data_IF_357614767918
#
_entry.id   IF_357614767918
#
_cell.length_a   1.000
_cell.length_b   1.000
_cell.length_c   1.000
_cell.angle_alpha   90.00
_cell.angle_beta   90.00
_cell.angle_gamma   90.00
#
_symmetry.space_group_name_H-M   'P 1'
#
loop_
_entity.id
_entity.type
_entity.pdbx_description
1 polymer ?
#
# COMPACT_ATOMS: atom_id res chain seq x y z
N UNK A 1 1.58 9.19 40.21
CA UNK A 1 0.25 8.74 40.06
C UNK A 1 0.06 8.61 38.35
N UNK A 2 0.43 7.28 38.16
CA UNK A 2 0.94 7.00 37.68
C UNK A 2 0.03 6.36 35.95
N UNK A 3 -0.40 7.56 34.82
CA UNK A 3 -1.35 7.70 33.86
C UNK A 3 -0.64 6.70 32.69
N UNK A 4 -0.97 4.84 33.10
CA UNK A 4 -1.28 4.38 31.92
C UNK A 4 -1.48 5.05 30.98
N UNK A 5 -0.76 4.90 29.60
CA UNK A 5 -1.17 5.76 28.51
C UNK A 5 -2.45 4.70 27.79
N UNK A 6 -3.92 5.26 27.61
CA UNK A 6 -4.45 3.94 26.72
C UNK A 6 -4.22 3.45 26.00
N UNK A 7 -4.34 2.19 25.81
CA UNK A 7 -4.11 1.51 24.57
C UNK A 7 -4.43 1.83 23.49
N UNK A 8 -3.99 2.41 22.41
CA UNK A 8 -4.61 3.05 20.87
C UNK A 8 -5.23 1.79 20.82
N UNK A 9 -6.60 1.66 20.02
CA UNK A 9 -7.36 0.68 19.62
C UNK A 9 -6.29 0.45 17.86
N UNK A 10 -6.11 -0.75 17.78
CA UNK A 10 -4.65 -1.26 16.80
C UNK A 10 -5.62 -0.30 15.44
N UNK A 11 -4.63 0.04 14.19
CA UNK A 11 -5.29 0.92 13.14
C UNK A 11 -6.23 0.09 12.45
N UNK A 12 -5.85 -1.70 12.57
CA UNK A 12 -6.87 -2.36 11.69
C UNK A 12 -8.31 -2.35 12.54
N UNK A 13 -8.42 -1.57 14.00
CA UNK A 13 -9.81 -1.79 14.50
C UNK A 13 -10.60 -0.43 14.02
N UNK A 14 -10.03 0.62 13.71
CA UNK A 14 -11.09 1.75 13.44
C UNK A 14 -11.90 1.56 11.81
N UNK A 15 -13.25 1.80 12.46
CA UNK A 15 -14.73 1.46 11.94
C UNK A 15 -14.56 1.82 10.71
N UNK A 16 -13.84 2.67 9.76
CA UNK A 16 -13.51 3.37 8.64
C UNK A 16 -12.73 2.60 7.97
N UNK A 17 -11.90 1.82 8.38
CA UNK A 17 -11.07 0.79 7.80
C UNK A 17 -11.98 -0.56 7.86
N UNK A 18 -12.98 -1.09 8.62
CA UNK A 18 -13.99 -2.38 8.82
C UNK A 18 -15.09 -1.62 7.69
N UNK A 19 -15.32 -0.77 7.72
CA UNK A 19 -16.28 -0.44 6.70
C UNK A 19 -15.84 -0.90 5.26
N UNK A 20 -14.75 -0.79 4.82
CA UNK A 20 -14.12 -1.85 3.39
C UNK A 20 -14.39 -3.02 2.89
N UNK A 21 -14.71 -3.48 4.15
CA UNK A 21 -14.40 -5.22 4.02
C UNK A 21 -13.14 -5.62 3.44
N UNK A 22 -11.91 -5.42 3.55
CA UNK A 22 -10.65 -6.09 3.45
C UNK A 22 -11.03 -6.78 4.44
N UNK A 23 -10.34 -8.20 4.07
CA UNK A 23 -10.22 -9.49 4.76
C UNK A 23 -9.14 -9.27 6.18
N UNK A 24 -8.20 -8.64 5.84
CA UNK A 24 -6.87 -8.68 6.60
C UNK A 24 -7.51 -7.84 7.78
N UNK A 25 -8.28 -7.04 7.93
CA UNK A 25 -8.85 -6.42 9.51
C UNK A 25 -9.72 -6.77 9.86
N UNK A 26 -10.79 -7.89 9.02
CA UNK A 26 -11.69 -8.50 10.04
C UNK A 26 -11.36 -9.90 10.43
N UNK A 27 -11.45 -10.28 11.66
CA UNK A 27 -11.45 -11.61 12.68
C UNK A 27 -12.77 -12.62 11.64
N UNK A 28 -13.24 -11.88 11.25
CA UNK A 28 -14.30 -12.71 10.70
C UNK A 28 -13.99 -13.53 9.07
N UNK A 29 -12.87 -12.86 8.49
CA UNK A 29 -12.25 -13.62 7.39
C UNK A 29 -11.67 -15.02 7.70
N UNK A 30 -11.10 -15.22 9.01
CA UNK A 30 -11.11 -16.23 9.41
C UNK A 30 -11.78 -17.40 9.47
N UNK A 31 -13.32 -17.06 10.08
CA UNK A 31 -14.25 -17.97 9.84
C UNK A 31 -14.86 -18.56 8.86
N UNK A 32 -14.62 -17.78 7.54
CA UNK A 32 -15.68 -18.21 6.46
C UNK A 32 -16.65 -17.61 6.24
N UNK A 33 -17.38 -16.64 6.94
CA UNK A 33 -18.64 -15.82 6.53
C UNK A 33 -18.39 -14.41 6.33
N UNK A 34 -17.02 -14.56 5.81
CA UNK A 34 -17.11 -12.91 4.75
C UNK A 34 -17.48 -12.33 3.95
N UNK A 35 -17.92 -11.22 4.01
CA UNK A 35 -18.56 -10.62 2.86
C UNK A 35 -17.90 -9.86 2.13
N UNK A 36 -17.56 -9.49 1.26
CA UNK A 36 -16.67 -8.65 0.49
C UNK A 36 -17.85 -7.82 -0.45
N UNK A 37 -17.49 -6.49 0.01
CA UNK A 37 -18.51 -5.55 -1.19
C UNK A 37 -18.36 -5.49 -2.44
N UNK A 38 -19.46 -5.59 -3.00
CA UNK A 38 -20.13 -4.69 -4.47
C UNK A 38 -18.82 -3.79 -5.07
N UNK A 39 -18.85 -4.26 -6.21
CA UNK A 39 -18.06 -2.79 -7.11
C UNK A 39 -18.73 -1.62 -6.66
N UNK A 40 -20.17 -1.91 -6.96
CA UNK A 40 -20.82 -0.53 -6.91
C UNK A 40 -20.89 -0.27 -4.74
N UNK A 41 -21.14 -0.89 -4.11
CA UNK A 41 -20.89 -0.48 -2.49
C UNK A 41 -19.28 0.17 -2.35
N UNK A 42 -18.56 -0.47 -3.15
CA UNK A 42 -17.25 0.19 -3.02
C UNK A 42 -17.09 1.50 -3.93
N UNK A 43 -17.67 1.65 -4.90
CA UNK A 43 -17.81 2.83 -5.11
C UNK A 43 -18.60 4.20 -4.53
N UNK A 44 -19.72 3.46 -3.79
CA UNK A 44 -20.11 4.85 -2.41
C UNK A 44 -19.36 4.56 -1.58
N UNK A 45 -19.23 3.98 -1.06
CA UNK A 45 -17.84 4.04 -0.11
C UNK A 45 -16.95 5.16 -0.23
N UNK A 46 -16.24 4.99 -1.33
CA UNK A 46 -15.24 6.03 -2.17
C UNK A 46 -15.89 7.56 -1.95
N UNK A 47 -17.40 7.84 -2.10
CA UNK A 47 -17.86 9.09 -2.55
C UNK A 47 -18.19 9.45 -1.06
N UNK A 48 -18.27 8.92 0.32
CA UNK A 48 -18.71 9.01 1.65
C UNK A 48 -17.31 9.24 2.25
N UNK A 49 -16.23 9.22 1.20
CA UNK A 49 -14.60 8.71 2.47
C UNK A 49 -13.51 9.85 1.79
N UNK A 50 -14.31 10.70 1.13
CA UNK A 50 -13.47 12.28 0.49
C UNK A 50 -12.49 12.89 1.42
N UNK A 51 -10.78 13.16 1.75
CA UNK A 51 -10.20 14.13 1.77
C UNK A 51 -9.55 14.94 0.76
N UNK A 52 -9.49 15.91 1.69
CA UNK A 52 -8.09 17.01 -0.04
C UNK A 52 -7.00 16.81 0.96
N UNK A 53 -5.99 17.09 -0.13
CA UNK A 53 -4.39 16.94 0.33
C UNK A 53 -4.01 18.42 1.29
N UNK A 54 -4.91 19.18 0.75
CA UNK A 54 -4.42 20.54 1.36
C UNK A 54 -5.30 21.27 2.44
N UNK A 55 -6.07 20.30 3.37
CA UNK A 55 -6.25 20.37 4.24
C UNK A 55 -5.56 19.95 5.93
N UNK A 56 -3.91 19.15 5.49
CA UNK A 56 -3.38 18.64 6.28
C UNK A 56 -2.32 19.93 6.25
N UNK A 57 -1.90 19.84 7.88
CA UNK A 57 -1.13 21.21 8.28
C UNK A 57 0.21 20.37 8.70
N UNK A 58 1.30 20.38 7.68
CA UNK A 58 2.83 20.14 8.20
C UNK A 58 3.42 21.02 8.74
N UNK A 59 3.21 21.79 9.52
CA UNK A 59 3.87 22.66 10.12
C UNK A 59 4.77 22.15 11.13
N UNK A 60 4.23 21.15 11.70
CA UNK A 60 4.92 20.54 13.09
C UNK A 60 5.58 19.43 12.70
N UNK A 61 5.21 18.82 11.08
CA UNK A 61 5.84 17.75 10.64
C UNK A 61 7.21 18.56 10.23
N UNK A 62 7.46 19.50 9.95
CA UNK A 62 8.71 20.28 9.74
C UNK A 62 9.21 20.50 10.59
N UNK A 63 9.10 21.12 12.16
CA UNK A 63 9.71 21.20 13.14
C UNK A 63 10.35 19.60 13.96
N UNK A 64 9.35 18.63 13.54
CA UNK A 64 9.71 17.29 14.12
C UNK A 64 10.97 16.63 13.07
N UNK A 65 10.86 17.19 11.97
CA UNK A 65 11.92 16.62 10.83
C UNK A 65 13.49 17.07 10.92
N UNK A 66 13.77 18.68 11.60
CA UNK A 66 14.99 18.87 11.66
C UNK A 66 15.37 19.32 12.64
N UNK A 67 14.33 19.20 13.94
CA UNK A 67 14.36 19.49 15.64
C UNK A 67 14.58 18.02 16.10
N UNK A 68 13.78 17.37 15.86
CA UNK A 68 13.42 16.03 16.65
C UNK A 68 14.22 15.06 16.45
N UNK A 69 14.95 14.63 14.82
CA UNK A 69 15.46 13.54 14.46
C UNK A 69 17.21 13.94 14.25
N UNK A 70 18.01 12.88 14.81
CA UNK A 70 19.24 13.40 14.24
C UNK A 70 19.72 13.11 12.23
N UNK A 71 20.62 13.36 12.29
CA UNK A 71 20.96 12.56 10.52
C UNK A 71 20.83 11.29 10.26
N UNK A 72 20.63 10.39 11.66
CA UNK A 72 20.90 8.50 11.14
C UNK A 72 19.35 8.63 11.15
N UNK A 73 18.67 8.79 12.00
CA UNK A 73 17.08 8.78 12.08
C UNK A 73 16.70 9.45 10.44
N UNK A 74 17.09 10.31 10.09
CA UNK A 74 16.18 11.05 9.02
C UNK A 74 16.59 10.00 7.41
N UNK A 75 17.92 10.03 7.39
CA UNK A 75 18.02 8.71 6.71
C UNK A 75 17.50 7.23 6.53
N UNK A 76 17.43 7.17 7.69
CA UNK A 76 16.44 5.82 7.77
C UNK A 76 15.21 6.17 7.21
N UNK A 77 14.56 7.03 8.20
CA UNK A 77 13.20 7.53 7.80
C UNK A 77 12.72 7.29 6.18
N UNK A 78 13.84 8.62 5.69
CA UNK A 78 13.91 8.55 4.33
C UNK A 78 13.40 7.71 3.00
N UNK A 79 14.40 6.58 3.77
CA UNK A 79 14.19 4.97 2.96
C UNK A 79 12.84 4.16 2.50
N UNK A 80 11.71 4.68 3.71
CA UNK A 80 10.58 4.13 3.55
C UNK A 80 9.79 5.39 3.27
N UNK A 81 9.90 6.31 3.38
CA UNK A 81 8.99 7.52 2.96
C UNK A 81 9.47 7.52 1.04
N UNK A 82 10.24 7.50 0.93
CA UNK A 82 10.49 7.60 -0.59
C UNK A 82 10.54 6.22 -1.23
N UNK A 83 10.41 4.98 -1.01
CA UNK A 83 9.92 3.61 -1.35
C UNK A 83 8.12 3.93 -1.82
N UNK A 84 7.75 4.26 -0.44
CA UNK A 84 5.87 5.03 -0.53
C UNK A 84 5.77 6.18 -1.90
N UNK A 85 6.84 7.43 -1.73
CA UNK A 85 6.69 7.88 -2.68
C UNK A 85 6.84 7.27 -4.16
N UNK A 86 7.75 6.92 -5.11
CA UNK A 86 7.99 5.96 -5.62
C UNK A 86 6.84 5.01 -6.01
N UNK A 87 6.48 4.62 -4.97
CA UNK A 87 5.26 3.28 -5.06
C UNK A 87 4.01 3.99 -5.63
N UNK A 88 3.14 5.15 -4.92
CA UNK A 88 2.04 5.57 -5.22
C UNK A 88 2.34 6.05 -6.71
N UNK A 89 3.48 7.02 -6.97
CA UNK A 89 4.03 7.31 -8.67
C UNK A 89 3.57 5.97 -9.57
N UNK A 90 4.51 5.19 -9.40
CA UNK A 90 4.23 3.90 -10.03
C UNK A 90 3.11 3.18 -10.19
N UNK A 91 2.35 3.16 -8.77
CA UNK A 91 1.01 2.47 -9.40
C UNK A 91 -0.29 3.38 -10.13
N UNK A 92 0.36 4.69 -9.34
CA UNK A 92 -0.79 5.65 -10.55
C UNK A 92 -0.57 5.64 -12.07
N UNK A 93 0.33 5.42 -12.28
CA UNK A 93 0.99 5.12 -13.73
C UNK A 93 -0.21 4.31 -14.11
N UNK A 94 0.31 3.06 -13.55
CA UNK A 94 -0.22 1.43 -13.92
C UNK A 94 -1.39 0.95 -13.70
N UNK A 95 -2.11 1.74 -13.09
CA UNK A 95 -3.77 1.61 -13.43
C UNK A 95 -4.26 2.11 -14.61
N UNK A 96 -4.22 2.87 -15.12
CA UNK A 96 -4.85 2.99 -16.81
C UNK A 96 -5.13 1.56 -17.72
N UNK A 97 -3.79 1.07 -18.01
CA UNK A 97 -4.59 0.03 -18.80
C UNK A 97 -5.54 -1.82 -18.24
N UNK A 98 -5.43 -1.13 -16.42
CA UNK A 98 -6.03 -2.23 -15.74
C UNK A 98 -7.45 -1.73 -15.99
N UNK A 99 -7.83 -0.65 -16.01
CA UNK A 99 -8.90 0.11 -15.42
C UNK A 99 -9.63 -0.12 -17.17
N UNK A 100 -9.10 0.20 -18.49
CA UNK A 100 -9.28 -0.46 -19.34
C UNK A 100 -9.67 -2.17 -19.85
N UNK A 101 -8.96 -2.97 -18.94
CA UNK A 101 -8.91 -4.19 -19.30
C UNK A 101 -10.16 -4.79 -18.51
N UNK A 102 -10.43 -4.03 -17.68
CA UNK A 102 -11.53 -4.28 -16.64
C UNK A 102 -12.90 -5.09 -17.46
N UNK A 103 -13.52 -6.17 -17.47
CA UNK A 103 -14.52 -6.52 -17.67
C UNK A 103 -15.66 -5.72 -18.11
N UNK A 104 -16.34 -5.49 -16.64
CA UNK A 104 -17.45 -4.73 -16.10
C UNK A 104 -17.14 -3.70 -16.16
N UNK A 105 -18.49 -2.81 -16.08
CA UNK A 105 -18.55 -1.42 -15.98
C UNK A 105 -18.30 -1.06 -14.75
N UNK A 106 -19.17 -1.62 -13.94
CA UNK A 106 -18.89 -1.16 -12.52
C UNK A 106 -17.32 -1.43 -11.84
N UNK A 107 -16.66 -2.37 -12.60
CA UNK A 107 -15.20 -2.26 -11.92
C UNK A 107 -14.67 -1.47 -12.69
N UNK A 108 -14.87 -0.71 -13.60
CA UNK A 108 -14.15 0.06 -14.84
C UNK A 108 -14.38 1.89 -13.81
N UNK A 109 -15.82 1.86 -12.97
CA UNK A 109 -16.15 3.20 -12.59
C UNK A 109 -15.39 3.23 -11.21
N UNK A 110 -15.56 1.96 -10.56
CA UNK A 110 -14.68 1.81 -9.57
C UNK A 110 -13.03 2.35 -9.51
N UNK A 111 -12.32 1.42 -9.90
CA UNK A 111 -10.84 1.69 -10.85
C UNK A 111 -10.44 2.95 -11.12
N UNK A 112 -11.70 3.89 -11.70
CA UNK A 112 -11.61 5.18 -11.87
C UNK A 112 -11.19 5.84 -10.30
N UNK A 113 -11.84 5.57 -9.29
CA UNK A 113 -11.93 6.20 -8.31
C UNK A 113 -9.97 6.05 -8.03
N UNK A 114 -10.38 4.93 -7.71
CA UNK A 114 -8.46 4.30 -7.45
C UNK A 114 -7.35 5.15 -7.66
N UNK A 115 -7.54 5.59 -9.42
CA UNK A 115 -6.76 6.72 -10.67
C UNK A 115 -6.79 8.23 -9.78
N UNK A 116 -7.68 8.14 -9.50
CA UNK A 116 -8.00 9.42 -8.23
C UNK A 116 -7.45 9.71 -7.02
N UNK A 117 -7.60 8.16 -6.36
CA UNK A 117 -6.86 8.76 -4.90
C UNK A 117 -5.49 7.92 -5.21
N UNK A 118 -5.10 7.45 -6.01
CA UNK A 118 -3.23 7.36 -6.24
C UNK A 118 -2.92 8.54 -6.86
N UNK A 119 -3.10 9.34 -7.64
CA UNK A 119 -2.62 10.81 -8.02
C UNK A 119 -2.91 11.62 -6.55
N UNK A 120 -3.81 11.85 -5.96
CA UNK A 120 -3.69 12.17 -4.54
C UNK A 120 -2.86 11.88 -3.79
N UNK A 121 -2.19 10.57 -3.35
CA UNK A 121 -1.34 10.05 -3.21
C UNK A 121 0.11 10.44 -3.12
N UNK A 122 -0.10 10.76 -4.55
CA UNK A 122 1.66 11.35 -5.07
C UNK A 122 1.33 12.61 -4.74
N UNK A 123 0.77 13.40 -5.06
CA UNK A 123 0.24 14.96 -4.75
C UNK A 123 0.45 15.19 -2.97
N UNK A 124 0.28 14.37 -1.89
CA UNK A 124 0.06 14.42 -0.28
C UNK A 124 1.75 13.93 -0.01
N UNK A 125 2.84 13.03 -0.80
CA UNK A 125 4.15 12.83 -0.44
C UNK A 125 4.34 14.28 -1.12
N UNK A 126 4.40 14.53 -2.48
CA UNK A 126 4.91 15.78 -2.84
C UNK A 126 4.90 17.17 -1.67
N UNK A 127 3.56 17.18 -1.62
CA UNK A 127 3.36 18.45 -0.61
C UNK A 127 3.98 18.02 0.45
N UNK A 128 3.90 16.95 1.12
CA UNK A 128 4.76 16.68 2.43
C UNK A 128 6.15 16.87 2.08
N UNK A 129 6.70 16.37 1.94
CA UNK A 129 8.36 16.65 0.75
C UNK A 129 8.65 18.21 0.79
N UNK A 130 8.09 18.64 -0.24
CA UNK A 130 8.16 20.27 0.01
C UNK A 130 7.94 21.07 1.29
N UNK A 131 6.77 21.27 1.95
CA UNK A 131 6.35 21.67 3.37
C UNK A 131 7.82 21.39 3.79
N UNK A 132 7.94 20.26 4.35
CA UNK A 132 9.22 19.72 5.51
C UNK A 132 10.32 19.83 5.23
N UNK A 133 10.73 20.26 3.55
CA UNK A 133 11.93 20.63 3.22
C UNK A 133 12.61 19.69 2.66
N UNK A 134 12.48 18.04 2.44
CA UNK A 134 13.22 17.09 2.21
C UNK A 134 13.65 17.11 0.57
N UNK A 135 14.84 17.18 0.75
CA UNK A 135 15.52 17.44 -0.51
C UNK A 135 15.62 18.63 -1.30
N UNK A 136 15.37 19.91 -0.71
CA UNK A 136 15.59 21.07 -0.58
C UNK A 136 15.19 21.75 -1.89
N UNK A 137 14.35 21.11 -2.73
CA UNK A 137 13.86 21.59 -4.48
C UNK A 137 12.30 21.79 -4.28
N UNK A 138 12.19 22.57 -5.40
CA UNK A 138 10.68 23.22 -5.66
C UNK A 138 9.69 21.65 -7.03
N UNK A 139 10.70 21.17 -7.76
CA UNK A 139 10.79 20.29 -9.03
C UNK A 139 10.22 19.52 -8.11
N UNK A 140 8.67 18.34 -8.21
CA UNK A 140 8.20 16.67 -8.18
C UNK A 140 9.14 16.28 -8.86
N UNK A 141 9.78 16.41 -10.07
CA UNK A 141 10.59 15.40 -10.80
C UNK A 141 12.04 15.21 -9.91
N UNK A 142 12.77 16.68 -9.73
CA UNK A 142 13.69 16.20 -8.51
C UNK A 142 13.50 15.33 -7.89
N UNK A 143 12.44 15.34 -6.86
CA UNK A 143 12.33 14.93 -5.61
C UNK A 143 12.10 13.35 -6.45
N UNK A 144 11.26 12.86 -7.04
CA UNK A 144 11.24 11.81 -7.82
C UNK A 144 12.40 10.64 -7.64
N UNK A 145 13.58 11.99 -8.82
CA UNK A 145 14.82 11.07 -8.77
C UNK A 145 15.13 10.89 -7.54
N UNK A 146 15.43 11.90 -6.38
CA UNK A 146 16.14 12.01 -5.45
C UNK A 146 15.70 10.57 -4.52
N UNK A 147 13.90 10.94 -4.58
CA UNK A 147 13.53 9.51 -3.84
C UNK A 147 13.81 8.21 -4.37
N UNK A 148 14.06 7.84 -5.87
CA UNK A 148 14.40 6.55 -6.44
C UNK A 148 15.48 6.11 -6.12
N UNK A 149 17.16 6.85 -5.73
CA UNK A 149 17.68 6.43 -4.74
C UNK A 149 17.60 5.60 -3.66
N UNK A 150 16.70 6.10 -2.95
CA UNK A 150 16.56 5.42 -1.50
C UNK A 150 15.61 4.00 -2.00
N UNK A 151 15.49 3.36 -3.00
CA UNK A 151 14.79 2.44 -3.30
C UNK A 151 15.54 1.27 -3.52
N UNK A 152 15.14 -0.21 -3.58
CA UNK A 152 15.99 -1.29 -4.00
C UNK A 152 15.41 -1.92 -4.85
N UNK A 153 16.76 -2.57 -5.82
CA UNK A 153 16.42 -3.76 -6.88
C UNK A 153 15.24 -4.47 -7.00
N UNK A 154 15.15 -4.54 -5.71
CA UNK A 154 13.96 -5.77 -5.66
C UNK A 154 12.42 -4.92 -6.09
N UNK A 155 12.23 -3.61 -5.55
CA UNK A 155 11.48 -2.82 -5.68
C UNK A 155 11.77 -2.53 -7.51
N UNK A 156 12.32 -2.28 -8.18
CA UNK A 156 12.91 -1.99 -9.72
C UNK A 156 12.03 -3.41 -10.24
N UNK A 157 12.56 -4.40 -9.86
CA UNK A 157 11.96 -5.47 -10.73
C UNK A 157 10.49 -5.82 -9.89
N UNK A 158 10.19 -5.29 -8.94
CA UNK A 158 8.96 -5.36 -8.65
C UNK A 158 7.10 -4.80 -9.79
N UNK A 159 8.08 -3.26 -9.44
CA UNK A 159 7.08 -2.29 -10.24
C UNK A 159 7.37 -2.35 -11.85
N UNK A 160 8.72 -1.81 -12.14
CA UNK A 160 9.44 -1.72 -13.33
C UNK A 160 9.70 -2.61 -14.35
N UNK A 161 9.61 -4.21 -14.05
CA UNK A 161 9.85 -4.94 -14.58
C UNK A 161 8.28 -6.14 -14.94
N UNK A 162 8.00 -6.49 -13.32
CA UNK A 162 6.81 -7.55 -12.89
C UNK A 162 5.35 -6.94 -13.05
N UNK A 163 5.36 -5.79 -12.35
CA UNK A 163 3.99 -5.06 -12.66
C UNK A 163 4.22 -4.64 -13.61
N UNK A 164 5.02 -4.08 -14.64
CA UNK A 164 4.79 -2.84 -15.89
C UNK A 164 4.83 -4.04 -17.14
N UNK A 165 5.48 -5.27 -16.85
CA UNK A 165 5.04 -5.91 -18.22
C UNK A 165 3.68 -6.39 -18.20
N UNK A 166 3.31 -6.72 -17.39
CA UNK A 166 1.20 -6.91 -17.32
C UNK A 166 0.66 -6.14 -18.00
N UNK A 167 1.18 -4.77 -17.25
CA UNK A 167 0.35 -3.45 -17.09
C UNK A 167 0.36 -3.16 -19.17
N UNK A 168 1.25 -3.36 -19.44
CA UNK A 168 2.09 -3.10 -21.01
C UNK A 168 0.99 -3.70 -22.00
N UNK A 169 1.53 -4.95 -21.36
CA UNK A 169 0.48 -6.29 -22.30
C UNK A 169 -0.75 -6.16 -22.49
N UNK A 170 -1.57 -5.22 -20.83
CA UNK A 170 -3.06 -5.06 -20.92
C UNK A 170 -3.24 -3.69 -21.84
N UNK A 171 -2.59 -3.03 -22.33
CA UNK A 171 -2.79 -1.79 -22.68
C UNK A 171 -2.74 -1.99 -24.06
N UNK A 172 -2.34 -3.02 -25.00
CA UNK A 172 -1.91 -3.95 -26.16
C UNK A 172 -3.66 -4.66 -26.30
N UNK A 173 -3.90 -5.76 -25.26
CA UNK A 173 -4.34 -6.87 -25.03
C UNK A 173 -5.49 -6.54 -24.14
N UNK A 174 -6.34 -5.41 -24.11
CA UNK A 174 -7.14 -5.56 -22.87
C UNK A 174 -7.86 -6.48 -22.79
N UNK A 175 -8.26 -7.42 -23.46
CA UNK A 175 -8.81 -8.97 -23.27
C UNK A 175 -8.57 -9.84 -22.66
N UNK A 176 -7.38 -9.87 -22.83
CA UNK A 176 -6.25 -10.83 -21.86
C UNK A 176 -6.49 -11.13 -20.20
N UNK A 177 -7.45 -11.25 -20.33
CA UNK A 177 -8.39 -11.89 -18.89
C UNK A 177 -7.00 -12.96 -17.75
N UNK A 178 -6.39 -13.25 -18.35
CA UNK A 178 -5.27 -14.49 -17.56
C UNK A 178 -4.27 -13.25 -16.86
N UNK A 179 -3.83 -12.40 -18.32
CA UNK A 179 -2.91 -11.11 -17.61
C UNK A 179 -3.58 -10.02 -16.86
N UNK A 180 -4.82 -9.85 -16.94
CA UNK A 180 -5.43 -8.91 -15.28
C UNK A 180 -5.30 -9.78 -14.32
N UNK A 181 -5.64 -10.83 -14.39
CA UNK A 181 -5.65 -11.76 -13.00
C UNK A 181 -4.51 -11.80 -12.79
N UNK A 182 -3.33 -11.43 -12.89
CA UNK A 182 -1.85 -11.68 -13.03
C UNK A 182 -1.37 -10.20 -12.11
N UNK A 183 -2.22 -9.46 -13.22
CA UNK A 183 -1.85 -7.89 -12.86
C UNK A 183 -2.39 -7.38 -11.51
N UNK A 184 -3.31 -7.63 -10.99
CA UNK A 184 -4.34 -7.39 -10.09
C UNK A 184 -3.58 -8.27 -9.13
N UNK A 185 -3.26 -9.32 -9.03
CA UNK A 185 -2.86 -10.31 -7.68
C UNK A 185 -1.25 -9.42 -7.26
N UNK A 186 -0.30 -8.93 -8.22
CA UNK A 186 1.07 -8.07 -8.06
C UNK A 186 0.19 -6.97 -7.30
N UNK A 187 -0.50 -5.79 -7.98
CA UNK A 187 -1.08 -4.94 -7.66
C UNK A 187 -1.77 -4.52 -6.36
N UNK A 188 -2.86 -4.92 -6.13
CA UNK A 188 -3.56 -5.37 -5.40
C UNK A 188 -3.25 -6.00 -3.80
N UNK A 189 -2.80 -7.33 -4.24
CA UNK A 189 -2.74 -8.10 -3.11
C UNK A 189 -1.33 -8.35 -2.61
N UNK A 190 -0.30 -8.09 -3.48
CA UNK A 190 0.94 -7.58 -3.15
C UNK A 190 1.56 -6.54 -2.73
N UNK A 191 1.62 -5.98 -3.90
CA UNK A 191 1.94 -4.20 -3.30
C UNK A 191 1.32 -3.43 -2.09
N UNK A 192 0.10 -3.13 -2.88
CA UNK A 192 -1.13 -2.52 -1.53
C UNK A 192 -1.24 -3.93 -0.30
N UNK A 193 -1.57 -4.60 -0.80
CA UNK A 193 -2.12 -5.69 0.63
C UNK A 193 -1.30 -6.06 1.22
N UNK A 194 -0.05 -6.16 0.50
CA UNK A 194 1.05 -7.18 1.27
C UNK A 194 2.14 -5.75 1.85
N UNK A 195 2.07 -5.26 1.25
CA UNK A 195 3.31 -4.03 1.42
C UNK A 195 3.14 -2.92 1.77
N UNK A 196 2.19 -1.94 1.39
CA UNK A 196 1.76 -0.92 1.46
C UNK A 196 1.44 -0.64 2.92
N UNK A 197 -0.01 -1.67 3.10
CA UNK A 197 -0.58 -1.65 4.30
C UNK A 197 0.32 -2.45 5.56
N UNK A 198 1.00 -2.82 5.52
CA UNK A 198 2.17 -3.11 6.69
C UNK A 198 3.35 -2.02 6.87
N UNK A 199 3.27 -1.46 5.84
CA UNK A 199 4.37 -0.46 6.12
C UNK A 199 3.89 0.74 6.91
N UNK A 200 2.43 0.87 6.60
CA UNK A 200 1.63 1.82 6.62
C UNK A 200 1.27 1.83 7.85
N UNK A 201 0.87 0.23 8.47
CA UNK A 201 0.63 0.11 9.98
C UNK A 201 1.79 0.05 11.03
N UNK A 202 3.26 0.01 10.71
CA UNK A 202 4.05 0.32 11.65
C UNK A 202 4.27 1.39 11.36
N UNK A 203 4.82 2.53 10.42
CA UNK A 203 5.33 4.21 10.15
C UNK A 203 4.07 4.48 11.21
N UNK A 204 2.80 4.50 10.79
CA UNK A 204 1.10 5.06 11.48
C UNK A 204 1.43 5.16 13.12
N UNK A 205 1.44 3.81 13.32
CA UNK A 205 1.24 3.14 14.94
C UNK A 205 2.87 3.81 15.62
N UNK A 206 3.95 3.82 15.03
CA UNK A 206 5.20 4.46 15.46
C UNK A 206 5.06 6.02 15.76
N UNK A 207 4.98 6.88 14.96
CA UNK A 207 4.69 8.23 14.86
C UNK A 207 3.88 8.35 15.74
N UNK A 208 2.53 7.49 15.97
CA UNK A 208 1.69 8.36 17.00
C UNK A 208 2.10 7.84 18.36
N UNK A 209 2.76 6.84 18.36
CA UNK A 209 2.81 6.51 19.81
C UNK A 209 4.33 7.90 20.67
N UNK A 210 5.28 8.03 19.36
CA UNK A 210 6.29 9.19 19.34
C UNK A 210 5.55 10.41 19.76
N UNK A 211 4.38 10.73 18.86
CA UNK A 211 3.91 12.11 19.06
C UNK A 211 4.64 12.83 17.43
N UNK A 212 4.98 12.42 16.62
CA UNK A 212 5.67 12.84 15.63
C UNK A 212 4.92 13.11 14.14
N UNK A 213 5.29 14.04 13.50
CA UNK A 213 5.32 13.69 12.25
C UNK A 213 3.53 14.24 12.32
N UNK A 214 2.53 15.13 13.20
CA UNK A 214 1.09 14.69 13.05
C UNK A 214 0.18 14.79 11.70
N UNK A 215 0.41 15.79 10.99
CA UNK A 215 0.09 16.26 9.43
C UNK A 215 0.08 14.62 8.44
N UNK A 216 1.47 13.78 8.47
CA UNK A 216 1.64 12.98 8.07
C UNK A 216 0.65 11.89 8.26
N UNK A 217 0.68 12.00 10.04
CA UNK A 217 0.13 10.31 10.66
C UNK A 217 -1.17 10.81 10.06
N UNK A 218 -1.85 11.34 9.66
CA UNK A 218 -3.06 12.02 9.26
C UNK A 218 -3.49 11.77 7.94
N UNK A 219 -2.24 12.42 7.10
CA UNK A 219 -2.34 11.99 5.66
C UNK A 219 -2.34 10.70 5.46
N UNK A 220 -1.50 10.02 5.68
CA UNK A 220 -0.99 8.53 5.74
C UNK A 220 -2.20 7.55 5.91
N UNK A 221 -3.00 8.06 6.76
CA UNK A 221 -4.11 7.22 8.00
C UNK A 221 -5.06 7.53 5.80
N UNK A 222 -5.40 8.42 5.81
CA UNK A 222 -6.33 8.83 5.05
C UNK A 222 -5.52 7.66 3.82
N UNK A 223 -4.67 7.75 3.03
CA UNK A 223 -3.75 6.86 2.11
C UNK A 223 -4.30 5.50 2.27
N UNK A 224 -3.97 4.78 3.83
CA UNK A 224 -4.02 3.72 4.09
C UNK A 224 -5.96 2.93 4.17
N UNK A 225 -6.64 3.75 4.41
CA UNK A 225 -8.18 3.82 4.04
C UNK A 225 -8.24 3.62 2.91
N UNK A 226 -7.66 4.39 2.05
CA UNK A 226 -8.11 4.33 0.29
C UNK A 226 -7.59 3.12 -0.29
N UNK A 227 -6.67 2.60 0.30
CA UNK A 227 -5.91 1.76 -0.04
C UNK A 227 -6.80 0.07 0.41
N UNK A 228 -7.35 0.20 1.26
CA UNK A 228 -8.26 -1.19 1.91
C UNK A 228 -9.29 -1.41 1.29
N UNK A 229 -9.93 -0.28 0.17
CA UNK A 229 -10.80 -0.32 -0.58
C UNK A 229 -10.35 -0.81 -1.64
N UNK A 230 -8.78 -0.65 -2.18
CA UNK A 230 -8.53 -0.53 -3.64
C UNK A 230 -8.00 -2.79 -3.56
N UNK A 231 -7.63 -3.00 -2.00
CA UNK A 231 -7.35 -4.40 -1.84
C UNK A 231 -8.45 -4.82 -1.93
N UNK A 232 -9.87 -4.54 -1.18
CA UNK A 232 -10.95 -5.20 -1.07
C UNK A 232 -11.48 -5.38 -2.86
N UNK A 233 -11.38 -4.51 -3.74
CA UNK A 233 -11.52 -4.53 -5.22
C UNK A 233 -10.50 -5.90 -5.47
N UNK A 234 -9.44 -5.63 -5.28
CA UNK A 234 -8.65 -7.26 -5.87
C UNK A 234 -9.11 -8.60 -5.39
N UNK A 235 -9.33 -8.50 -4.19
CA UNK A 235 -9.37 -9.38 -3.50
C UNK A 235 -11.37 -9.91 -3.52
N UNK A 236 -12.14 -9.12 -4.14
CA UNK A 236 -13.74 -9.55 -4.96
C UNK A 236 -13.28 -10.30 -6.18
N UNK A 237 -12.61 -9.74 -7.38
CA UNK A 237 -12.01 -9.43 -8.08
C UNK A 237 -11.91 -10.78 -8.47
N UNK A 238 -10.33 -11.38 -7.74
CA UNK A 238 -9.55 -12.70 -7.93
C UNK A 238 -9.96 -13.81 -7.55
N UNK A 239 -11.56 -13.04 -6.65
CA UNK A 239 -12.58 -14.46 -6.28
C UNK A 239 -13.20 -14.86 -7.03
N UNK A 240 -13.95 -14.07 -8.17
CA UNK A 240 -14.63 -14.22 -8.73
C UNK A 240 -14.11 -15.12 -10.29
N UNK A 241 -12.30 -14.54 -10.63
CA UNK A 241 -11.93 -15.41 -11.40
C UNK A 241 -11.31 -16.69 -11.04
N UNK A 242 -11.01 -16.71 -9.69
CA UNK A 242 -10.77 -18.06 -9.34
C UNK A 242 -12.04 -19.25 -9.18
N UNK A 243 -13.14 -18.78 -9.59
CA UNK A 243 -14.68 -19.64 -9.39
C UNK A 243 -15.05 -19.88 -10.23
N UNK A 244 -14.41 -18.89 -11.66
CA UNK A 244 -14.61 -18.95 -12.86
C UNK A 244 -14.10 -20.08 -13.55
N UNK A 245 -13.01 -20.07 -13.72
CA UNK A 245 -12.15 -21.50 -14.36
C UNK A 245 -10.74 -21.53 -13.55
N UNK A 246 -10.25 -23.43 -13.32
CA UNK A 246 -9.19 -23.52 -12.62
C UNK A 246 -7.59 -22.22 -13.05
N UNK A 247 -7.86 -22.34 -14.07
CA UNK A 247 -7.15 -21.59 -14.71
C UNK A 247 -6.40 -20.23 -14.14
N UNK A 248 -7.28 -19.72 -13.62
CA UNK A 248 -7.18 -18.01 -12.93
C UNK A 248 -6.75 -18.48 -11.69
N UNK A 249 -7.14 -19.16 -11.05
CA UNK A 249 -6.69 -20.18 -9.30
C UNK A 249 -5.14 -20.17 -9.92
N UNK A 250 -4.91 -20.77 -10.77
CA UNK A 250 -3.45 -21.81 -11.22
C UNK A 250 -2.37 -20.00 -11.46
N UNK A 251 -3.38 -19.48 -12.43
CA UNK A 251 -2.45 -17.69 -12.52
C UNK A 251 -1.98 -17.09 -11.02
N UNK A 252 -3.11 -17.28 -10.14
CA UNK A 252 -2.89 -16.47 -9.21
C UNK A 252 -1.42 -16.91 -8.34
N UNK A 253 -1.78 -18.43 -8.18
CA UNK A 253 -0.82 -19.41 -7.15
C UNK A 253 0.37 -18.77 -8.19
N UNK A 254 0.89 -19.13 -9.21
CA UNK A 254 1.88 -18.62 -10.25
C UNK A 254 2.67 -17.39 -10.33
N UNK A 255 2.19 -16.42 -10.11
CA UNK A 255 2.41 -14.80 -9.96
C UNK A 255 2.51 -14.85 -8.29
N UNK A 256 1.88 -15.37 -7.25
CA UNK A 256 2.50 -15.21 -6.27
C UNK A 256 3.87 -15.58 -6.04
N UNK A 257 3.82 -16.67 -6.28
CA UNK A 257 5.32 -17.70 -6.32
C UNK A 257 6.32 -16.48 -6.76
N UNK A 258 6.22 -16.21 -8.17
CA UNK A 258 6.93 -15.67 -8.83
C UNK A 258 7.20 -14.05 -8.31
N UNK A 259 6.42 -13.45 -7.75
CA UNK A 259 7.08 -12.16 -7.55
C UNK A 259 7.26 -12.41 -5.98
N UNK A 260 7.32 -13.37 -5.02
CA UNK A 260 7.50 -13.68 -3.32
C UNK A 260 9.06 -12.69 -3.41
N UNK A 261 9.96 -13.17 -3.90
CA UNK A 261 11.43 -13.06 -3.55
C UNK A 261 11.59 -11.33 -3.86
N UNK A 262 11.23 -10.84 -4.90
CA UNK A 262 10.88 -9.23 -5.41
C UNK A 262 10.39 -8.72 -3.71
N UNK A 263 9.26 -8.99 -3.87
CA UNK A 263 8.28 -8.74 -2.55
C UNK A 263 9.13 -8.54 -1.14
N UNK A 264 9.81 -9.77 -0.72
CA UNK A 264 10.53 -10.03 0.53
C UNK A 264 11.55 -9.05 0.55
N UNK A 265 12.55 -8.99 -0.61
CA UNK A 265 13.53 -8.03 -0.75
C UNK A 265 13.39 -6.45 -0.92
N UNK A 266 12.30 -5.70 -1.09
CA UNK A 266 11.70 -4.67 -0.76
C UNK A 266 10.74 -4.03 0.33
N UNK A 267 10.76 -5.54 1.13
CA UNK A 267 10.78 -4.94 3.11
C UNK A 267 11.70 -4.44 3.64
N UNK A 268 12.82 -5.07 3.27
CA UNK A 268 14.03 -4.88 3.54
C UNK A 268 14.85 -3.31 2.89
N UNK A 269 14.80 -2.35 3.86
CA UNK A 269 15.66 -1.14 3.44
C UNK A 269 17.02 -1.28 2.94
N UNK A 270 17.50 -0.76 2.02
CA UNK A 270 19.21 -0.80 2.14
C UNK A 270 20.06 -0.83 3.03
N UNK A 271 19.68 0.13 3.94
CA UNK A 271 20.82 0.42 5.34
C UNK A 271 20.30 -0.44 5.84
N UNK A 272 19.88 -1.44 5.84
CA UNK A 272 20.12 -2.81 7.00
C UNK A 272 20.65 -4.03 5.74
N UNK A 273 21.43 -3.85 4.65
CA UNK A 273 21.90 -4.83 4.37
C UNK A 273 23.41 -4.80 5.05
N UNK A 274 22.99 -6.50 5.41
CA UNK A 274 24.25 -7.02 6.58
C UNK A 274 23.41 -6.69 7.96
N UNK A 275 22.77 -6.32 7.77
CA UNK A 275 22.51 -6.51 9.80
C UNK A 275 21.41 -7.77 9.60
N UNK A 276 21.25 -8.27 10.66
CA UNK A 276 20.30 -9.56 10.92
C UNK A 276 18.54 -9.15 11.01
N UNK A 277 17.98 -10.03 10.73
CA UNK A 277 16.65 -9.38 10.49
C UNK A 277 16.16 -9.55 11.99
N UNK A 278 16.49 -10.00 13.03
CA UNK A 278 16.16 -9.94 14.40
C UNK A 278 16.27 -8.30 15.24
N UNK A 279 16.94 -7.75 14.31
CA UNK A 279 17.63 -6.41 14.68
C UNK A 279 16.52 -5.41 14.77
N UNK A 280 16.37 -4.79 15.90
CA UNK A 280 14.98 -3.98 15.95
C UNK A 280 15.38 -2.40 14.52
N UNK A 281 14.28 -2.74 13.79
CA UNK A 281 14.59 -0.96 13.18
C UNK A 281 13.79 -0.19 13.96
N UNK A 282 14.04 1.51 13.50
CA UNK A 282 13.96 2.79 14.01
C UNK A 282 12.50 2.66 14.23
N UNK A 283 11.60 1.84 13.78
CA UNK A 283 10.21 2.06 14.21
C UNK A 283 9.84 1.08 15.48
N UNK A 284 10.70 0.49 16.11
CA UNK A 284 10.88 -0.35 17.25
C UNK A 284 10.13 -2.02 16.97
N UNK A 285 10.04 -2.34 15.95
CA UNK A 285 9.89 -3.63 14.93
C UNK A 285 10.90 -4.34 14.10
N UNK A 286 10.69 -5.64 14.45
CA UNK A 286 12.35 -6.35 13.79
C UNK A 286 11.59 -6.58 12.16
N UNK A 287 12.48 -7.37 11.22
CA UNK A 287 12.21 -7.62 10.12
C UNK A 287 11.26 -8.68 9.88
N UNK A 288 11.68 -9.71 10.96
CA UNK A 288 10.92 -10.59 11.44
C UNK A 288 9.07 -10.52 11.63
N UNK A 289 9.29 -9.82 12.33
CA UNK A 289 7.46 -8.87 13.03
C UNK A 289 7.38 -8.31 11.21
N UNK A 290 7.58 -7.64 10.53
CA UNK A 290 7.20 -7.12 9.43
C UNK A 290 6.93 -8.24 8.67
N UNK A 291 7.71 -9.15 8.35
CA UNK A 291 7.33 -10.35 7.17
C UNK A 291 6.05 -11.10 7.72
N UNK A 292 6.03 -11.72 8.80
CA UNK A 292 5.04 -12.21 9.69
C UNK A 292 3.83 -11.93 9.55
N UNK A 293 4.09 -10.22 9.96
CA UNK A 293 2.28 -8.95 9.93
C UNK A 293 1.98 -9.36 8.14
N UNK A 294 2.66 -9.36 7.41
CA UNK A 294 2.96 -9.02 6.16
C UNK A 294 2.13 -10.21 5.38
N UNK A 295 2.65 -11.53 6.03
CA UNK A 295 2.35 -13.21 5.43
C UNK A 295 1.22 -13.56 5.76
N UNK A 296 0.46 -12.76 7.07
CA UNK A 296 -0.82 -13.23 7.82
C UNK A 296 -1.69 -12.59 7.17
N UNK A 297 -1.33 -11.09 7.02
CA UNK A 297 -2.59 -10.20 6.23
C UNK A 297 -2.43 -11.01 4.67
N UNK A 298 -1.47 -11.31 3.94
CA UNK A 298 -1.95 -12.04 2.68
C UNK A 298 -2.77 -13.51 2.80
N UNK A 299 -2.77 -14.43 3.61
CA UNK A 299 -2.74 -15.42 4.08
C UNK A 299 -4.28 -15.39 4.43
N UNK A 300 -4.50 -14.49 4.71
CA UNK A 300 -6.26 -14.07 4.83
C UNK A 300 -7.15 -13.58 3.75
N UNK A 301 -6.27 -13.10 2.55
CA UNK A 301 -6.86 -12.16 1.79
C UNK A 301 -7.07 -13.31 0.63
N UNK A 302 -5.85 -14.29 0.90
CA UNK A 302 -5.57 -15.59 0.16
C UNK A 302 -7.26 -16.70 0.39
N UNK A 303 -7.47 -16.84 1.47
CA UNK A 303 -8.58 -17.97 1.77
C UNK A 303 -10.05 -16.98 1.77
N UNK A 304 -10.10 -16.11 1.94
CA UNK A 304 -11.59 -15.20 1.20
C UNK A 304 -11.46 -15.46 0.05
N UNK A 305 -10.25 -15.20 -0.73
CA UNK A 305 -10.35 -15.72 -2.73
C UNK A 305 -10.90 -17.14 -2.96
N UNK A 306 -10.60 -18.09 -2.21
CA UNK A 306 -10.58 -19.40 -2.14
C UNK A 306 -9.80 -20.49 -2.37
N UNK A 307 -7.99 -19.98 -2.25
CA UNK A 307 -6.98 -20.07 -2.04
C UNK A 307 -6.55 -21.13 -1.64
N UNK A 308 -6.86 -21.18 0.07
CA UNK A 308 -6.56 -22.01 1.24
C UNK A 308 -7.65 -22.33 1.35
#
# INVERSE_FOLDING_TARGET
>A
MDTQPASAASLNDRADFQATSDPAVSAAAEQGGFKLLSYRELYQLWERQQWATQDLDFTQDRVDWHERFDDQERFQRLSGLSSFFIGEQRVAAELGPIMRAAPDEEMRIFLCTQIADEARHVAFFDRFYSEVGIFETQDIHERLDASWEHTTQQFEVLFDELLKRRTDRLAVEPQDLETMVEAVTIYHMVVEGMLALTGQHYIIEYNERQGTLPGFVEGFTNVARDEHRHVAFGARFLREMAQREPKYREAIQRTLIEVGPAADGVLKPKWMEGMADDEPTPFGVTMNDTRAFAMTALSRRMKVIGLA
#
